data_IF_366401829716
#
_entry.id   IF_366401829716
#
_cell.length_a   1.000
_cell.length_b   1.000
_cell.length_c   1.000
_cell.angle_alpha   90.00
_cell.angle_beta   90.00
_cell.angle_gamma   90.00
#
_symmetry.space_group_name_H-M   'P 1'
#
loop_
_entity.id
_entity.type
_entity.pdbx_description
1 polymer ?
#
# COMPACT_ATOMS: atom_id res chain seq x y z
N UNK A 1 17.99 1.55 0.90
CA UNK A 1 18.72 2.39 0.12
C UNK A 1 17.63 3.05 -0.91
N UNK A 2 16.64 3.41 -0.52
CA UNK A 2 15.94 4.41 -1.06
C UNK A 2 16.45 5.83 -0.66
N UNK A 3 16.14 6.89 -1.87
CA UNK A 3 16.78 7.78 -1.70
C UNK A 3 15.65 9.23 -0.71
N UNK A 4 15.95 8.99 0.64
CA UNK A 4 15.11 9.30 1.61
C UNK A 4 14.89 10.91 1.76
N UNK A 5 15.56 11.75 0.97
CA UNK A 5 15.80 12.38 0.55
C UNK A 5 13.76 13.24 -0.40
N UNK A 6 14.67 12.08 -1.19
CA UNK A 6 13.60 12.10 -2.87
C UNK A 6 12.07 11.64 -1.77
N UNK A 7 12.11 10.88 -1.12
CA UNK A 7 10.77 10.43 -0.73
C UNK A 7 10.29 11.29 0.52
N UNK A 8 10.83 12.72 0.72
CA UNK A 8 10.50 13.29 1.64
C UNK A 8 9.85 14.61 0.81
N UNK A 9 10.86 14.76 -0.03
CA UNK A 9 10.40 16.29 -0.97
C UNK A 9 9.32 15.69 -2.03
N UNK A 10 8.85 14.53 -2.69
CA UNK A 10 8.29 14.12 -3.16
C UNK A 10 6.84 14.19 -2.30
N UNK A 11 7.01 13.46 -1.22
CA UNK A 11 5.65 13.24 -0.36
C UNK A 11 5.29 14.32 -0.04
N UNK A 12 6.20 15.35 0.98
CA UNK A 12 5.50 16.56 0.94
C UNK A 12 4.76 17.28 -0.26
N UNK A 13 5.20 18.08 -1.11
CA UNK A 13 4.66 18.34 -2.32
C UNK A 13 3.67 17.40 -2.58
N UNK A 14 3.63 16.84 -3.42
CA UNK A 14 2.31 15.78 -3.39
C UNK A 14 1.50 15.57 -2.34
N UNK A 15 1.37 15.21 -1.49
CA UNK A 15 0.49 15.68 0.52
C UNK A 15 -0.01 16.99 0.66
N UNK A 16 1.42 18.66 0.15
CA UNK A 16 0.12 19.49 0.03
C UNK A 16 -0.61 20.02 -1.24
N UNK A 17 -0.48 19.77 -2.28
CA UNK A 17 -1.34 19.25 -4.01
C UNK A 17 -2.37 18.65 -3.54
N UNK A 18 -2.76 17.54 -3.15
CA UNK A 18 -3.51 16.90 -2.61
C UNK A 18 -4.17 17.06 -1.86
N UNK A 19 -4.03 17.56 -1.14
CA UNK A 19 -4.54 18.25 0.23
C UNK A 19 -6.65 18.62 0.71
N UNK A 20 -6.57 19.37 -0.59
CA UNK A 20 -7.95 19.99 -0.69
C UNK A 20 -9.28 18.18 -0.91
N UNK A 21 -8.46 17.69 -1.78
CA UNK A 21 -8.89 16.55 -2.37
C UNK A 21 -9.55 15.55 -1.08
N UNK A 22 -8.19 15.40 -0.20
CA UNK A 22 -7.91 14.42 1.20
C UNK A 22 -9.21 15.01 2.19
N UNK A 23 -9.19 16.59 2.12
CA UNK A 23 -10.52 16.81 3.25
C UNK A 23 -11.77 16.62 2.35
N UNK A 24 -11.22 16.46 1.06
CA UNK A 24 -13.16 16.18 0.63
C UNK A 24 -13.57 14.97 0.97
N UNK A 25 -12.66 14.01 0.41
CA UNK A 25 -12.71 12.56 1.22
C UNK A 25 -12.81 12.46 2.48
N UNK A 26 -12.31 13.07 3.32
CA UNK A 26 -12.40 12.72 4.86
C UNK A 26 -13.93 13.28 4.79
N UNK A 27 -14.60 14.49 4.30
CA UNK A 27 -15.80 15.01 5.02
C UNK A 27 -16.72 13.76 4.15
N UNK A 28 -17.01 13.24 2.93
CA UNK A 28 -17.44 12.22 2.76
C UNK A 28 -17.42 11.14 2.91
N UNK A 29 -16.16 10.26 3.91
CA UNK A 29 -16.86 9.19 4.52
C UNK A 29 -17.06 9.64 5.97
N UNK A 30 -16.78 10.77 6.45
CA UNK A 30 -17.81 11.46 7.69
C UNK A 30 -19.43 11.41 7.47
N UNK A 31 -19.79 11.59 6.08
CA UNK A 31 -20.87 12.08 5.99
C UNK A 31 -21.94 10.79 5.37
N UNK A 32 -21.09 9.91 5.13
CA UNK A 32 -21.36 8.48 4.30
C UNK A 32 -21.80 7.78 5.18
N UNK A 33 -20.90 7.64 6.42
CA UNK A 33 -20.47 6.30 7.31
C UNK A 33 -20.45 7.34 8.34
N UNK A 34 -20.72 5.95 9.61
CA UNK A 34 -20.71 6.22 10.95
C UNK A 34 -18.75 5.83 11.10
N UNK A 35 -18.30 6.56 12.22
CA UNK A 35 -16.98 6.04 13.07
C UNK A 35 -15.70 6.94 12.02
N UNK A 36 -14.30 6.16 12.42
CA UNK A 36 -13.26 7.26 12.06
C UNK A 36 -13.26 7.24 10.55
N UNK A 37 -12.68 8.36 10.08
CA UNK A 37 -12.18 8.71 8.63
C UNK A 37 -10.91 8.11 8.57
N UNK A 38 -9.79 7.88 9.27
CA UNK A 38 -8.79 6.80 9.28
C UNK A 38 -8.71 5.42 9.52
N UNK A 39 -8.65 4.41 8.60
CA UNK A 39 -8.33 2.56 9.13
C UNK A 39 -7.04 2.71 9.62
N UNK A 40 -6.16 1.81 10.28
CA UNK A 40 -4.61 1.99 10.62
C UNK A 40 -4.99 0.33 10.66
N UNK A 41 -3.78 0.00 10.04
CA UNK A 41 -3.33 -1.53 9.59
C UNK A 41 -1.92 -1.85 9.93
N UNK A 42 -1.75 -2.87 11.16
CA UNK A 42 -0.04 -3.12 10.81
C UNK A 42 0.87 -3.72 10.21
N UNK A 43 1.54 -3.70 10.04
CA UNK A 43 2.35 -4.01 8.73
C UNK A 43 3.69 -4.04 8.96
N UNK A 44 4.74 -5.08 7.96
CA UNK A 44 5.68 -4.86 8.51
C UNK A 44 6.62 -4.24 7.03
N UNK A 45 7.45 -3.49 7.84
CA UNK A 45 8.10 -2.66 6.78
C UNK A 45 10.23 -3.35 6.77
N UNK A 46 10.73 -2.54 6.73
CA UNK A 46 12.03 -2.66 6.95
C UNK A 46 12.68 -3.62 8.73
N UNK A 47 13.29 -4.26 7.50
CA UNK A 47 13.97 -5.66 8.72
C UNK A 47 12.83 -6.16 9.54
N UNK A 48 11.77 -6.11 8.81
CA UNK A 48 10.33 -6.92 9.55
C UNK A 48 9.88 -6.06 10.61
N UNK A 49 10.21 -4.75 10.51
CA UNK A 49 9.83 -4.09 11.71
C UNK A 49 8.25 -3.34 11.37
N UNK A 50 7.21 -4.12 12.33
CA UNK A 50 5.70 -3.04 12.21
C UNK A 50 5.77 -1.93 12.39
N UNK A 51 4.46 -1.26 11.27
CA UNK A 51 4.53 -0.08 11.50
C UNK A 51 2.73 0.62 11.33
N UNK A 52 1.79 1.21 12.16
CA UNK A 52 0.74 1.31 11.53
C UNK A 52 0.16 1.98 10.68
N UNK A 53 -0.07 1.37 9.43
CA UNK A 53 0.17 2.13 7.77
C UNK A 53 -1.47 2.96 7.94
N UNK A 54 -1.36 3.63 7.56
CA UNK A 54 -2.70 4.49 7.48
C UNK A 54 -3.24 4.33 5.92
N UNK A 55 -4.48 4.34 6.02
CA UNK A 55 -5.23 4.58 5.31
C UNK A 55 -6.99 5.35 5.05
N UNK A 56 -7.23 5.81 4.31
CA UNK A 56 -8.93 5.91 4.66
C UNK A 56 -9.81 4.69 4.71
N UNK A 57 -10.70 5.17 5.53
CA UNK A 57 -11.63 3.92 5.75
C UNK A 57 -12.11 3.86 4.88
N UNK A 58 -12.72 2.65 4.06
CA UNK A 58 -13.31 2.04 2.97
C UNK A 58 -13.94 0.98 3.17
N UNK A 59 -14.38 0.40 4.20
CA UNK A 59 -15.06 -0.68 4.74
C UNK A 59 -15.79 -0.30 6.13
N UNK A 60 -17.14 -1.59 6.13
CA UNK A 60 -18.08 -0.58 7.64
C UNK A 60 -17.27 -0.94 8.69
N UNK A 61 -17.72 -0.79 9.63
CA UNK A 61 -17.05 -0.48 11.48
C UNK A 61 -17.07 -2.29 11.38
N UNK A 62 -16.08 -3.08 12.43
CA UNK A 62 -16.68 -4.43 13.15
C UNK A 62 -16.58 -5.17 11.42
N UNK A 63 -15.51 -5.06 10.29
CA UNK A 63 -15.64 -5.77 9.08
C UNK A 63 -14.79 -6.96 9.37
N UNK A 64 -13.91 -6.71 9.89
CA UNK A 64 -12.73 -7.83 10.75
C UNK A 64 -13.07 -9.01 11.94
N UNK A 65 -14.16 -8.55 12.61
CA UNK A 65 -14.41 -8.98 13.88
C UNK A 65 -14.71 -10.47 13.88
N UNK A 66 -15.72 -10.92 13.09
CA UNK A 66 -16.43 -11.66 12.29
C UNK A 66 -14.93 -12.79 11.48
N UNK A 67 -14.54 -12.47 10.73
CA UNK A 67 -13.54 -13.09 10.30
C UNK A 67 -12.13 -12.80 10.49
N UNK A 68 -11.65 -11.95 11.56
CA UNK A 68 -10.21 -12.05 11.36
C UNK A 68 -9.76 -11.69 10.01
N UNK A 69 -8.07 -11.66 10.55
CA UNK A 69 -7.21 -11.33 9.08
C UNK A 69 -7.84 -12.17 8.28
N UNK A 70 -8.28 -11.50 6.98
CA UNK A 70 -9.14 -12.23 5.61
C UNK A 70 -8.22 -11.63 4.66
N UNK A 71 -7.20 -12.22 3.66
CA UNK A 71 -7.22 -12.19 2.13
C UNK A 71 -8.25 -11.29 1.43
N UNK A 72 -8.00 -10.12 0.75
CA UNK A 72 -8.40 -9.45 -0.03
C UNK A 72 -9.31 -10.16 -0.67
N UNK A 73 -11.03 -10.38 -1.46
CA UNK A 73 -11.49 -10.93 -2.23
C UNK A 73 -11.96 -10.00 -3.29
N UNK A 74 -12.56 -10.60 -4.30
CA UNK A 74 -12.76 -9.71 -5.28
C UNK A 74 -14.24 -8.71 -5.36
N UNK A 75 -15.13 -9.50 -4.58
CA UNK A 75 -16.45 -9.05 -4.19
C UNK A 75 -16.50 -8.68 -2.87
N UNK A 76 -16.14 -8.07 -2.04
CA UNK A 76 -16.17 -7.93 -0.23
C UNK A 76 -17.28 -7.26 0.48
N UNK A 77 -18.52 -7.46 0.76
CA UNK A 77 -19.43 -6.93 0.76
C UNK A 77 -19.41 -6.09 2.35
N UNK A 78 -18.18 -6.20 2.83
CA UNK A 78 -17.72 -5.50 3.84
C UNK A 78 -17.74 -3.84 3.24
N UNK A 79 -17.48 -3.74 2.11
CA UNK A 79 -16.95 -2.37 2.01
C UNK A 79 -18.05 -1.83 1.83
N UNK A 80 -17.75 0.00 2.13
CA UNK A 80 -18.83 0.78 1.68
C UNK A 80 -18.99 1.18 0.73
N UNK A 81 -20.13 1.89 -0.66
CA UNK A 81 -20.15 2.17 -1.44
C UNK A 81 -18.99 3.51 -2.20
N UNK A 82 -18.59 4.12 -1.32
CA UNK A 82 -17.59 4.85 -1.48
C UNK A 82 -16.41 4.33 -0.86
N UNK A 83 -16.15 3.16 -0.17
CA UNK A 83 -14.84 2.64 -0.02
C UNK A 83 -14.95 2.13 -1.42
N UNK A 84 -15.62 0.83 -1.83
CA UNK A 84 -15.54 0.50 -3.16
C UNK A 84 -14.61 1.47 -4.43
N UNK A 85 -15.22 2.67 -4.23
CA UNK A 85 -14.95 3.47 -5.56
C UNK A 85 -13.24 3.79 -5.03
N UNK A 86 -13.11 4.17 -3.87
CA UNK A 86 -11.46 4.67 -2.87
C UNK A 86 -10.69 3.59 -3.33
N UNK A 87 -11.27 2.53 -2.71
CA UNK A 87 -10.23 0.82 -3.58
C UNK A 87 -10.10 0.84 -4.80
N UNK A 88 -10.65 1.06 -5.89
CA UNK A 88 -10.90 1.09 -7.01
C UNK A 88 -9.82 1.71 -7.94
N UNK A 89 -9.94 2.67 -7.20
CA UNK A 89 -9.12 4.18 -7.76
C UNK A 89 -7.91 4.30 -6.64
N UNK A 90 -7.54 3.25 -5.60
CA UNK A 90 -6.11 3.74 -4.60
C UNK A 90 -6.42 4.95 -3.83
N UNK A 91 -7.64 5.63 -3.69
CA UNK A 91 -7.07 6.71 -3.12
C UNK A 91 -7.34 6.62 -1.79
N UNK A 92 -7.76 5.16 -1.38
CA UNK A 92 -7.80 4.91 -0.16
C UNK A 92 -6.52 4.89 0.60
N UNK A 93 -5.34 4.32 -0.18
CA UNK A 93 -4.12 4.63 -0.08
C UNK A 93 -3.06 5.64 0.25
N UNK A 94 -3.89 7.19 -0.06
CA UNK A 94 -3.15 8.35 -0.37
C UNK A 94 -3.05 8.76 1.51
N UNK A 95 -3.27 8.11 2.70
CA UNK A 95 -2.72 8.96 3.30
C UNK A 95 -1.31 8.22 4.13
N UNK A 96 -1.20 6.95 3.28
CA UNK A 96 0.40 6.34 3.59
C UNK A 96 1.32 8.03 3.41
N UNK A 97 0.99 8.33 2.51
CA UNK A 97 2.11 9.87 2.59
C UNK A 97 2.67 10.25 3.83
N UNK A 98 1.50 9.93 4.86
CA UNK A 98 2.07 10.48 6.17
C UNK A 98 3.33 9.40 6.72
N UNK A 99 2.94 8.09 6.44
CA UNK A 99 3.66 7.10 6.67
C UNK A 99 5.36 7.05 6.10
N UNK A 100 5.28 8.19 4.77
CA UNK A 100 6.50 8.23 4.06
C UNK A 100 7.23 9.68 4.78
N UNK A 101 6.48 10.17 5.16
CA UNK A 101 6.97 11.46 5.81
C UNK A 101 7.33 11.27 7.44
N UNK A 102 6.94 10.28 8.42
CA UNK A 102 7.03 9.23 9.32
C UNK A 102 8.74 8.74 9.34
N UNK A 103 9.10 8.33 7.89
CA UNK A 103 10.44 7.36 7.54
C UNK A 103 9.60 5.79 7.46
N UNK A 104 8.73 5.63 8.02
CA UNK A 104 8.32 4.28 8.27
C UNK A 104 7.58 3.43 6.57
N UNK A 105 7.52 4.44 5.66
CA UNK A 105 7.22 3.90 4.05
C UNK A 105 8.47 4.83 3.22
N UNK A 106 8.30 4.28 2.08
CA UNK A 106 9.14 4.95 1.02
C UNK A 106 7.85 5.16 0.17
N UNK A 107 8.33 6.07 -0.75
CA UNK A 107 7.02 6.27 -1.97
C UNK A 107 7.12 4.73 -2.71
N UNK A 108 8.74 4.10 -3.23
CA UNK A 108 9.01 2.71 -3.99
C UNK A 108 9.10 1.97 -3.05
N UNK A 109 8.65 0.91 -3.35
CA UNK A 109 9.23 -0.48 -2.74
C UNK A 109 8.99 -1.73 -3.07
N UNK A 110 8.74 -2.48 -2.34
CA UNK A 110 7.96 -3.77 -1.80
C UNK A 110 6.64 -3.65 -1.14
N UNK A 111 5.54 -4.05 -1.54
CA UNK A 111 4.15 -3.54 -0.56
C UNK A 111 4.31 -4.41 0.68
N UNK A 112 3.95 -3.53 1.78
CA UNK A 112 3.83 -4.01 3.09
C UNK A 112 2.82 -5.02 3.18
N UNK A 113 3.18 -6.40 3.72
CA UNK A 113 2.28 -7.31 4.26
C UNK A 113 1.52 -7.58 5.78
N UNK A 114 0.96 -8.01 6.20
CA UNK A 114 0.61 -8.47 7.77
C UNK A 114 1.24 -9.08 8.14
N UNK A 115 1.37 -9.01 9.24
CA UNK A 115 2.72 -10.19 10.13
C UNK A 115 2.39 -11.16 10.31
N UNK A 116 0.44 -11.70 9.92
CA UNK A 116 -0.19 -12.59 10.35
C UNK A 116 0.36 -13.89 8.43
N UNK A 117 0.65 -12.87 7.71
CA UNK A 117 0.90 -13.60 6.60
C UNK A 117 2.08 -13.56 6.36
N UNK A 118 3.03 -12.74 6.76
CA UNK A 118 4.40 -13.23 6.76
C UNK A 118 5.16 -14.53 7.65
N UNK A 119 4.41 -14.38 8.65
CA UNK A 119 4.85 -15.75 8.96
C UNK A 119 4.07 -16.71 8.34
N UNK A 120 3.30 -16.67 7.79
CA UNK A 120 2.91 -18.38 7.19
C UNK A 120 3.73 -18.27 5.45
N UNK A 121 4.42 -17.22 5.08
CA UNK A 121 4.99 -17.03 3.63
C UNK A 121 6.96 -17.47 3.81
N UNK A 122 7.35 -16.76 4.88
CA UNK A 122 8.49 -17.27 5.04
C UNK A 122 8.71 -18.45 5.65
N UNK A 123 7.76 -19.55 5.62
CA UNK A 123 7.66 -20.95 5.90
C UNK A 123 7.74 -21.47 4.75
N UNK A 124 7.47 -21.51 3.63
CA UNK A 124 6.60 -22.08 2.83
C UNK A 124 7.71 -21.38 1.29
N UNK A 125 7.95 -20.45 1.25
CA UNK A 125 8.44 -19.45 0.14
C UNK A 125 9.96 -18.87 0.85
N UNK A 126 11.00 -20.05 -0.05
CA UNK A 126 12.49 -19.47 0.13
C UNK A 126 13.02 -17.92 -0.07
N UNK A 127 13.62 -17.52 0.96
CA UNK A 127 14.36 -16.34 0.60
C UNK A 127 13.28 -14.89 0.90
N UNK A 128 12.17 -15.11 1.42
CA UNK A 128 10.77 -14.28 1.52
C UNK A 128 11.09 -13.21 2.36
N UNK A 129 11.66 -13.12 3.19
CA UNK A 129 12.27 -11.93 4.08
C UNK A 129 13.33 -10.99 3.33
N UNK A 130 13.69 -11.66 2.29
CA UNK A 130 14.87 -10.47 1.48
C UNK A 130 13.99 -9.35 0.99
N UNK A 131 12.58 -9.29 0.61
CA UNK A 131 11.73 -8.33 0.23
C UNK A 131 12.01 -7.26 1.70
N UNK A 132 12.30 -7.73 2.67
CA UNK A 132 12.32 -6.43 4.21
C UNK A 132 14.13 -6.22 4.27
N UNK A 133 14.45 -5.88 3.30
CA UNK A 133 15.84 -5.13 3.21
C UNK A 133 15.54 -3.74 3.08
N UNK A 134 14.68 -3.49 2.39
CA UNK A 134 14.39 -2.14 2.45
C UNK A 134 12.88 -1.88 2.57
N UNK A 135 12.70 -0.38 2.93
CA UNK A 135 11.74 0.25 3.40
C UNK A 135 10.15 -0.25 2.52
N UNK A 136 9.34 -0.63 2.79
CA UNK A 136 7.97 -0.85 1.94
C UNK A 136 7.33 0.37 1.54
N UNK A 137 6.95 0.31 0.19
CA UNK A 137 6.72 1.10 -1.07
C UNK A 137 5.12 1.39 -1.34
N UNK A 138 4.21 2.46 -1.23
CA UNK A 138 3.20 2.54 -1.97
C UNK A 138 3.11 1.77 -2.73
N UNK A 139 4.00 2.46 -3.64
CA UNK A 139 4.33 1.83 -5.14
C UNK A 139 5.36 1.07 -5.27
N UNK A 140 5.59 -0.25 -6.34
CA UNK A 140 6.58 -1.01 -6.53
C UNK A 140 6.63 -1.26 -7.80
N UNK A 141 7.83 -2.01 -8.39
CA UNK A 141 8.21 -2.53 -9.20
C UNK A 141 6.78 -4.10 -9.63
N UNK A 142 6.72 -5.04 -8.20
CA UNK A 142 5.80 -5.76 -8.50
C UNK A 142 4.23 -5.57 -8.93
N UNK A 143 4.46 -3.81 -8.01
CA UNK A 143 2.74 -3.64 -8.47
C UNK A 143 2.54 -3.22 -9.83
N UNK A 144 3.21 -2.33 -10.33
CA UNK A 144 3.08 -1.75 -11.42
C UNK A 144 3.32 -2.88 -12.72
N UNK A 145 3.67 -4.33 -12.55
CA UNK A 145 3.54 -5.07 -13.37
C UNK A 145 2.71 -6.12 -12.83
N UNK A 146 1.37 -5.71 -12.50
CA UNK A 146 -0.06 -6.37 -11.96
C UNK A 146 0.15 -7.43 -10.90
N UNK A 147 1.35 -7.76 -9.81
CA UNK A 147 1.59 -8.81 -8.99
C UNK A 147 0.90 -7.88 -7.75
N UNK A 148 -0.01 -7.75 -7.65
CA UNK A 148 -0.85 -7.32 -6.18
C UNK A 148 -1.95 -8.46 -6.09
N UNK A 149 -3.12 -7.49 -5.17
CA UNK A 149 -3.96 -8.42 -4.15
C UNK A 149 -3.78 -10.22 -4.56
N UNK A 150 -4.57 -10.86 -4.76
CA UNK A 150 -4.90 -12.09 -5.27
C UNK A 150 -3.85 -12.83 -6.33
N UNK A 151 -2.50 -12.67 -6.08
CA UNK A 151 -1.73 -13.26 -7.42
C UNK A 151 -0.40 -14.35 -6.84
N UNK A 152 0.47 -14.53 -7.35
CA UNK A 152 0.95 -15.36 -6.94
C UNK A 152 2.05 -14.63 -6.49
N UNK A 153 2.30 -15.12 -5.32
CA UNK A 153 3.42 -14.85 -4.16
C UNK A 153 4.65 -14.86 -4.82
N UNK A 154 5.23 -15.82 -5.16
CA UNK A 154 6.43 -16.20 -5.76
C UNK A 154 7.10 -15.32 -7.13
N UNK A 155 6.25 -14.74 -7.83
CA UNK A 155 6.31 -14.00 -8.92
C UNK A 155 6.27 -12.17 -8.26
N UNK A 156 5.40 -11.92 -7.25
CA UNK A 156 5.56 -10.74 -6.50
C UNK A 156 7.28 -10.90 -5.98
N UNK A 157 7.28 -11.82 -5.03
CA UNK A 157 8.66 -11.71 -4.16
C UNK A 157 9.70 -11.78 -5.32
N UNK A 158 9.81 -12.02 -6.52
CA UNK A 158 11.10 -12.04 -7.46
C UNK A 158 11.05 -10.93 -8.04
N UNK A 159 9.74 -10.23 -8.30
CA UNK A 159 9.81 -9.11 -8.83
C UNK A 159 10.24 -7.78 -7.65
N UNK A 160 10.02 -8.07 -6.55
CA UNK A 160 10.79 -7.23 -5.27
C UNK A 160 11.91 -7.44 -4.99
N UNK A 161 12.02 -8.68 -5.26
CA UNK A 161 13.90 -8.62 -5.30
C UNK A 161 14.62 -8.24 -6.60
N UNK A 162 14.08 -8.48 -7.68
CA UNK A 162 14.70 -7.58 -9.25
C UNK A 162 14.71 -6.50 -8.79
N UNK A 163 13.66 -5.66 -8.18
CA UNK A 163 13.95 -4.06 -7.91
C UNK A 163 15.01 -4.21 -6.69
N UNK A 164 15.05 -4.82 -5.44
CA UNK A 164 16.13 -4.69 -4.34
C UNK A 164 17.48 -4.48 -5.21
N UNK A 165 17.58 -5.82 -6.15
CA UNK A 165 18.99 -6.02 -6.58
C UNK A 165 19.56 -5.36 -7.68
N UNK A 166 18.32 -4.30 -8.50
CA UNK A 166 18.74 -3.30 -9.58
C UNK A 166 18.32 -2.07 -9.37
N UNK A 167 17.98 -1.45 -8.41
CA UNK A 167 17.70 -0.49 -7.91
C UNK A 167 18.49 0.95 -8.29
N UNK A 168 18.09 1.74 -9.08
CA UNK A 168 19.03 3.17 -9.05
C UNK A 168 17.60 4.36 -9.07
N UNK A 169 17.73 5.47 -8.88
CA UNK A 169 16.83 6.81 -8.77
C UNK A 169 16.16 6.60 -9.30
N UNK A 170 16.66 6.43 -11.07
CA UNK A 170 15.84 6.98 -12.72
C UNK A 170 14.93 5.27 -12.64
N UNK A 171 14.80 4.29 -11.58
CA UNK A 171 13.80 3.31 -11.77
C UNK A 171 12.19 3.35 -11.04
N UNK A 172 12.79 4.20 -9.69
CA UNK A 172 12.09 4.61 -8.80
C UNK A 172 11.11 5.78 -9.37
N UNK A 173 11.99 6.97 -10.45
CA UNK A 173 11.30 7.46 -11.55
C UNK A 173 10.08 6.75 -12.36
N UNK A 174 10.55 5.59 -12.97
CA UNK A 174 10.20 5.42 -13.60
C UNK A 174 8.61 4.13 -13.41
N UNK A 175 9.15 3.91 -11.74
CA UNK A 175 7.72 2.89 -10.80
C UNK A 175 6.76 4.06 -10.85
N UNK A 176 7.10 5.29 -10.73
CA UNK A 176 6.41 6.55 -10.15
C UNK A 176 5.36 6.98 -11.33
N UNK A 177 6.06 7.02 -12.83
CA UNK A 177 5.32 7.18 -14.11
C UNK A 177 4.71 5.99 -14.40
N UNK A 178 5.08 5.11 -14.32
CA UNK A 178 4.25 3.91 -14.33
C UNK A 178 2.86 3.71 -13.43
N UNK A 179 3.03 4.33 -12.51
CA UNK A 179 1.95 3.67 -10.99
C UNK A 179 0.94 5.12 -11.81
N UNK A 180 0.99 6.24 -12.53
CA UNK A 180 0.07 7.10 -12.79
C UNK A 180 -0.47 6.67 -13.75
N UNK A 181 0.29 6.40 -15.19
CA UNK A 181 -0.24 5.65 -15.94
C UNK A 181 -1.08 4.29 -16.03
N UNK A 182 -0.66 3.45 -15.24
CA UNK A 182 -0.86 2.31 -15.41
C UNK A 182 -1.65 1.68 -14.11
N UNK A 183 -1.41 2.71 -12.93
CA UNK A 183 -1.24 1.78 -11.33
C UNK A 183 -2.71 2.54 -10.91
N UNK A 184 -3.61 3.66 -11.69
CA UNK A 184 -4.68 3.94 -11.64
C UNK A 184 -6.15 2.76 -12.13
N UNK A 185 -5.44 1.97 -12.82
CA UNK A 185 -6.67 1.22 -13.57
C UNK A 185 -6.05 -0.34 -14.02
N UNK A 186 -5.64 -0.92 -12.60
CA UNK A 186 -5.11 -2.07 -13.06
C UNK A 186 -6.44 -3.17 -12.64
N UNK A 187 -6.60 -4.05 -12.81
CA UNK A 187 -7.73 -5.09 -13.52
C UNK A 187 -7.72 -6.00 -12.24
N UNK A 188 -6.56 -5.68 -10.78
CA UNK A 188 -6.20 -6.39 -9.91
C UNK A 188 -6.42 -5.48 -8.62
N UNK A 189 -6.66 -4.37 -8.85
CA UNK A 189 -7.06 -3.42 -7.46
C UNK A 189 -8.40 -3.28 -7.20
N UNK A 190 -8.73 -4.24 -5.85
CA UNK A 190 -9.21 -5.24 -5.01
C UNK A 190 -9.45 -4.17 -4.19
#
# INVERSE_FOLDING_TARGET
>A
MNSHYMDIILSLVGFVLISPLLVCIAVLIKLTSRGPIFYTQERCGLNGKSFQMLKFRSMKMDAENDSGAVWAAKNDDRRTILGTFLRKTSIDELPQLINVLRGEMSLVGPRPERPVFIDKFRKTIPNYMARHTVKAGITGWAQVHGWRGNTSLRKRLQYDLYYITHWTPWMDVRILWMTIFNGMIHRNAY
#
